data_IF_539968519041
#
_entry.id   IF_539968519041
#
_cell.length_a   1.000
_cell.length_b   1.000
_cell.length_c   1.000
_cell.angle_alpha   90.00
_cell.angle_beta   90.00
_cell.angle_gamma   90.00
#
_symmetry.space_group_name_H-M   'P 1'
#
loop_
_entity.id
_entity.type
_entity.pdbx_description
1 polymer ?
#
# COMPACT_ATOMS: atom_id res chain seq x y z
N UNK A 1 -12.04 -14.33 -14.44
CA UNK A 1 -11.62 -12.55 -13.40
C UNK A 1 -12.16 -11.23 -13.65
N UNK A 2 -12.23 -10.94 -15.13
CA UNK A 2 -13.00 -9.32 -15.55
C UNK A 2 -14.03 -9.24 -14.92
N UNK A 3 -15.24 -10.06 -14.14
CA UNK A 3 -16.23 -9.85 -13.95
C UNK A 3 -16.68 -9.57 -12.26
N UNK A 4 -15.35 -10.05 -11.68
CA UNK A 4 -15.05 -9.81 -10.37
C UNK A 4 -14.64 -7.95 -10.02
N UNK A 5 -14.01 -7.94 -11.03
CA UNK A 5 -12.81 -6.24 -11.13
C UNK A 5 -14.30 -5.34 -11.64
N UNK A 6 -15.41 -5.71 -12.15
CA UNK A 6 -16.59 -4.95 -12.31
C UNK A 6 -17.37 -4.55 -11.44
N UNK A 7 -17.42 -5.83 -10.51
CA UNK A 7 -17.90 -6.05 -9.12
C UNK A 7 -17.54 -4.83 -7.73
N UNK A 8 -16.60 -5.06 -7.86
CA UNK A 8 -15.57 -4.02 -7.25
C UNK A 8 -15.40 -2.51 -7.85
N UNK A 9 -15.59 -2.46 -9.08
CA UNK A 9 -15.98 -1.01 -9.29
C UNK A 9 -17.63 -0.67 -9.70
N UNK A 10 -18.99 -1.82 -9.16
CA UNK A 10 -20.02 -1.69 -9.36
C UNK A 10 -20.46 -0.83 -8.23
N UNK A 11 -19.12 -1.44 -6.73
CA UNK A 11 -19.78 -1.15 -5.74
C UNK A 11 -19.42 0.34 -5.00
N UNK A 12 -18.20 0.65 -5.74
CA UNK A 12 -17.13 2.44 -5.78
C UNK A 12 -18.52 3.19 -6.55
N UNK A 13 -19.14 2.68 -7.83
CA UNK A 13 -19.77 3.82 -8.57
C UNK A 13 -21.33 3.76 -8.42
N UNK A 14 -21.71 3.18 -7.37
CA UNK A 14 -23.37 3.05 -6.80
C UNK A 14 -22.96 4.25 -5.78
N UNK A 15 -23.11 5.74 -6.16
CA UNK A 15 -23.23 6.67 -5.58
C UNK A 15 -24.01 7.58 -6.56
N UNK A 16 -25.54 7.15 -6.61
CA UNK A 16 -26.67 7.66 -7.50
C UNK A 16 -27.01 8.65 -7.17
N UNK A 17 -26.44 9.52 -5.89
CA UNK A 17 -27.42 10.58 -5.47
C UNK A 17 -26.16 12.19 -5.50
N UNK A 18 -24.55 11.51 -6.04
CA UNK A 18 -23.87 12.90 -6.17
C UNK A 18 -23.03 12.68 -7.57
N UNK A 19 -23.12 11.69 -8.56
CA UNK A 19 -22.73 11.32 -9.78
C UNK A 19 -23.00 11.61 -10.68
N UNK A 20 -24.14 12.35 -11.33
CA UNK A 20 -24.66 12.56 -12.60
C UNK A 20 -23.58 12.35 -13.81
N UNK A 21 -23.08 11.29 -13.67
CA UNK A 21 -21.98 10.93 -14.74
C UNK A 21 -22.18 10.15 -15.82
N UNK A 22 -22.18 11.05 -17.40
CA UNK A 22 -23.19 10.25 -18.43
C UNK A 22 -22.13 9.14 -18.37
N UNK A 23 -23.04 7.81 -18.95
CA UNK A 23 -22.61 6.36 -19.26
C UNK A 23 -21.31 6.43 -19.96
N UNK A 24 -21.22 7.39 -20.96
CA UNK A 24 -20.11 7.59 -21.82
C UNK A 24 -18.55 8.31 -20.81
N UNK A 25 -18.78 8.62 -19.59
CA UNK A 25 -18.05 8.69 -19.13
C UNK A 25 -17.62 7.65 -17.91
N UNK A 26 -18.22 7.18 -17.57
CA UNK A 26 -18.09 5.66 -16.86
C UNK A 26 -16.97 4.90 -17.63
N UNK A 27 -17.83 4.54 -19.05
CA UNK A 27 -17.21 4.14 -20.05
C UNK A 27 -15.21 4.10 -20.54
N UNK A 28 -15.75 5.56 -20.60
CA UNK A 28 -14.38 6.48 -20.73
C UNK A 28 -12.91 5.85 -19.41
N UNK A 29 -13.47 6.51 -18.19
CA UNK A 29 -12.69 6.05 -16.92
C UNK A 29 -12.09 4.63 -16.98
N UNK A 30 -13.32 3.50 -17.25
CA UNK A 30 -12.97 2.09 -17.15
C UNK A 30 -11.63 2.00 -18.25
N UNK A 31 -12.09 2.27 -19.47
CA UNK A 31 -10.87 2.26 -20.09
C UNK A 31 -9.57 2.75 -19.90
N UNK A 32 -9.26 4.05 -19.82
CA UNK A 32 -8.38 4.89 -19.09
C UNK A 32 -7.87 3.74 -18.47
N UNK A 33 -8.20 3.26 -17.18
CA UNK A 33 -8.09 2.29 -15.81
C UNK A 33 -7.61 1.17 -16.30
N UNK A 34 -7.71 0.47 -17.26
CA UNK A 34 -7.40 -0.49 -18.49
C UNK A 34 -6.32 -0.32 -18.47
N UNK A 35 -5.71 1.02 -19.25
CA UNK A 35 -4.86 0.95 -20.10
C UNK A 35 -3.58 1.42 -18.98
N UNK A 36 -4.19 2.37 -17.89
CA UNK A 36 -3.13 2.12 -16.78
C UNK A 36 -2.48 1.08 -15.96
N UNK A 37 -3.19 -0.13 -16.04
CA UNK A 37 -3.45 -1.09 -15.80
C UNK A 37 -2.40 -2.09 -16.24
N UNK A 38 -2.98 -2.52 -17.58
CA UNK A 38 -2.03 -2.62 -18.59
C UNK A 38 -0.89 -2.51 -18.81
N UNK A 39 -0.87 -1.09 -18.86
CA UNK A 39 0.66 -0.23 -18.80
C UNK A 39 1.59 -0.71 -18.12
N UNK A 40 1.22 -0.51 -16.85
CA UNK A 40 1.94 -0.19 -15.52
C UNK A 40 2.50 -2.10 -15.64
N UNK A 41 1.69 -2.83 -15.63
CA UNK A 41 1.75 -4.47 -15.42
C UNK A 41 2.68 -4.81 -16.57
N UNK A 42 2.96 -4.28 -18.19
CA UNK A 42 3.83 -4.93 -18.96
C UNK A 42 4.92 -3.92 -18.54
N UNK A 43 5.13 -2.62 -18.57
CA UNK A 43 6.71 -2.07 -17.62
C UNK A 43 7.19 -3.17 -16.71
N UNK A 44 6.56 -3.64 -15.63
CA UNK A 44 6.82 -4.50 -15.02
C UNK A 44 7.65 -5.64 -15.63
N UNK A 45 6.79 -6.38 -16.43
CA UNK A 45 7.29 -7.72 -16.94
C UNK A 45 8.45 -7.10 -17.82
N UNK A 46 8.36 -6.20 -18.56
CA UNK A 46 9.59 -6.09 -19.25
C UNK A 46 11.15 -5.72 -18.31
N UNK A 47 10.59 -5.27 -17.68
CA UNK A 47 12.32 -4.31 -16.65
C UNK A 47 12.01 -5.70 -15.50
N UNK A 48 11.46 -6.94 -15.79
CA UNK A 48 11.54 -7.84 -14.45
C UNK A 48 13.17 -7.90 -13.85
N UNK A 49 13.07 -7.88 -12.70
CA UNK A 49 14.33 -7.85 -12.24
C UNK A 49 14.95 -9.23 -11.73
N UNK A 50 13.44 -10.02 -10.91
CA UNK A 50 13.37 -11.27 -10.36
C UNK A 50 14.14 -11.49 -8.50
N UNK A 51 15.24 -12.08 -8.74
CA UNK A 51 15.87 -12.55 -7.11
C UNK A 51 16.60 -11.85 -6.98
N UNK A 52 17.25 -10.61 -6.70
CA UNK A 52 18.02 -9.80 -7.35
C UNK A 52 17.91 -9.44 -4.81
N UNK A 53 16.86 -9.32 -4.67
CA UNK A 53 17.05 -8.97 -2.87
C UNK A 53 17.89 -10.02 -1.96
N UNK A 54 18.68 -9.28 -0.63
CA UNK A 54 18.58 -10.20 0.28
C UNK A 54 17.86 -10.78 1.16
N UNK A 55 16.62 -10.57 0.53
CA UNK A 55 15.62 -10.86 1.99
C UNK A 55 14.95 -12.25 0.97
N UNK A 56 15.08 -12.29 -0.27
CA UNK A 56 14.49 -12.68 -1.18
C UNK A 56 14.36 -14.60 -1.08
N UNK A 57 15.59 -15.12 -0.62
CA UNK A 57 15.55 -16.45 -0.25
C UNK A 57 14.51 -16.75 0.74
N UNK A 58 14.67 -16.17 1.98
CA UNK A 58 13.69 -16.41 3.38
C UNK A 58 12.46 -15.48 2.87
N UNK A 59 11.81 -15.11 1.99
CA UNK A 59 10.59 -14.34 1.73
C UNK A 59 10.09 -15.50 0.80
N UNK A 60 11.00 -16.48 -0.03
CA UNK A 60 10.45 -17.47 -1.27
C UNK A 60 10.52 -18.80 -0.19
N UNK A 61 11.49 -19.12 0.36
CA UNK A 61 11.19 -20.18 1.24
C UNK A 61 9.95 -20.63 2.50
N UNK A 62 9.47 -19.50 3.04
CA UNK A 62 8.54 -19.20 4.20
C UNK A 62 7.43 -19.54 3.68
N UNK A 63 6.65 -19.23 2.52
CA UNK A 63 5.43 -19.60 1.86
C UNK A 63 5.33 -20.99 1.44
N UNK A 64 6.76 -21.36 0.73
CA UNK A 64 6.73 -22.82 -0.05
C UNK A 64 6.60 -23.64 1.28
N UNK A 65 7.77 -23.08 1.97
CA UNK A 65 7.24 -24.70 3.48
C UNK A 65 6.30 -24.43 3.86
N UNK A 66 4.93 -23.22 4.35
CA UNK A 66 3.81 -23.58 4.77
C UNK A 66 2.97 -24.53 3.92
N UNK A 67 3.14 -24.16 2.42
CA UNK A 67 2.33 -25.46 1.76
C UNK A 67 2.17 -26.75 1.96
N UNK A 68 3.10 -27.33 2.77
CA UNK A 68 3.64 -28.38 3.23
C UNK A 68 3.66 -28.90 4.31
N UNK A 69 3.91 -27.52 5.16
CA UNK A 69 3.99 -27.38 6.70
C UNK A 69 2.99 -26.91 7.65
N UNK A 70 2.62 -27.06 8.33
CA UNK A 70 2.07 -25.85 9.37
C UNK A 70 2.64 -24.32 9.35
N UNK A 71 2.05 -23.07 9.41
CA UNK A 71 3.14 -22.18 9.52
C UNK A 71 3.80 -22.31 10.81
N UNK A 72 5.09 -21.94 11.15
CA UNK A 72 5.84 -21.92 12.54
C UNK A 72 6.03 -20.24 12.58
N UNK A 73 6.04 -20.06 14.14
CA UNK A 73 5.84 -19.10 14.46
C UNK A 73 7.05 -18.44 15.52
N UNK A 74 8.35 -18.90 14.87
CA UNK A 74 9.39 -18.60 15.47
C UNK A 74 10.41 -17.43 15.44
N UNK A 75 10.10 -16.64 14.14
CA UNK A 75 10.80 -16.05 13.87
C UNK A 75 10.07 -14.60 13.38
N UNK A 76 10.60 -13.58 13.27
CA UNK A 76 9.90 -12.27 13.21
C UNK A 76 8.94 -12.16 11.97
N UNK A 77 9.83 -12.53 10.70
CA UNK A 77 8.82 -12.65 9.35
C UNK A 77 7.98 -13.62 9.20
N UNK A 78 7.43 -14.20 10.16
CA UNK A 78 6.48 -15.58 9.73
C UNK A 78 5.06 -14.98 10.35
N UNK A 79 5.22 -13.81 11.64
CA UNK A 79 4.56 -13.06 12.22
C UNK A 79 3.62 -12.07 11.31
N UNK A 80 4.71 -11.94 10.16
CA UNK A 80 4.11 -10.87 9.24
C UNK A 80 3.27 -11.46 8.03
N UNK A 81 1.86 -11.97 8.30
CA UNK A 81 1.74 -13.00 7.63
C UNK A 81 1.03 -12.17 6.58
N UNK A 82 1.12 -10.85 6.45
CA UNK A 82 0.35 -9.60 4.72
C UNK A 82 1.58 -10.02 3.90
N UNK A 83 2.73 -10.11 4.69
CA UNK A 83 3.81 -10.48 3.16
C UNK A 83 3.52 -12.13 2.42
N UNK A 84 3.54 -13.35 3.64
CA UNK A 84 3.58 -14.37 2.62
C UNK A 84 2.27 -14.98 2.39
N UNK A 85 1.18 -14.58 2.64
CA UNK A 85 -0.09 -14.91 2.44
C UNK A 85 -0.67 -14.98 0.82
N UNK A 86 -0.50 -13.98 0.26
CA UNK A 86 -0.47 -13.81 -1.22
C UNK A 86 0.64 -14.61 -2.05
N UNK A 87 1.89 -15.24 -1.68
CA UNK A 87 2.82 -15.99 -2.63
C UNK A 87 2.21 -17.17 -2.27
N UNK A 88 1.56 -17.42 -0.59
CA UNK A 88 0.96 -19.38 -0.89
C UNK A 88 -0.31 -19.57 -1.32
N UNK A 89 -1.24 -18.35 -1.58
CA UNK A 89 -2.07 -18.42 -2.63
C UNK A 89 -1.56 -18.37 -3.76
N UNK A 90 -0.74 -17.84 -4.54
CA UNK A 90 -0.41 -18.01 -5.99
C UNK A 90 0.39 -19.29 -5.98
N UNK A 91 1.13 -19.49 -5.37
CA UNK A 91 2.13 -20.94 -4.92
C UNK A 91 0.55 -21.91 -5.38
N UNK A 92 -0.24 -22.45 -4.58
CA UNK A 92 -0.96 -23.21 -4.31
C UNK A 92 -1.78 -23.21 -5.78
N UNK A 93 -2.06 -21.49 -6.65
CA UNK A 93 -2.69 -22.19 -7.53
C UNK A 93 -1.98 -22.48 -9.05
N UNK A 94 -0.79 -22.07 -8.63
CA UNK A 94 0.23 -21.59 -10.04
C UNK A 94 1.53 -22.85 -10.11
N UNK A 95 1.63 -23.36 -9.18
CA UNK A 95 2.59 -24.46 -8.35
C UNK A 95 3.71 -23.21 -7.90
N UNK A 96 4.64 -23.51 -7.38
CA UNK A 96 5.90 -23.09 -7.14
C UNK A 96 7.01 -22.88 -8.11
N UNK A 97 7.57 -21.41 -8.71
CA UNK A 97 8.23 -21.02 -9.45
C UNK A 97 8.44 -19.67 -8.96
N UNK A 98 9.47 -18.90 -9.90
CA UNK A 98 9.62 -17.56 -9.83
C UNK A 98 8.69 -16.62 -9.90
N UNK A 99 7.83 -17.07 -11.28
CA UNK A 99 6.74 -16.21 -11.62
C UNK A 99 5.08 -16.19 -10.57
N UNK A 100 4.72 -17.19 -10.10
CA UNK A 100 4.03 -17.22 -8.91
C UNK A 100 4.15 -16.58 -7.71
N UNK A 101 6.17 -16.32 -7.49
CA UNK A 101 5.95 -15.70 -6.32
C UNK A 101 6.64 -14.14 -6.72
N UNK A 102 6.59 -13.83 -7.61
CA UNK A 102 6.35 -12.21 -7.86
C UNK A 102 5.58 -11.88 -8.58
N UNK A 103 4.47 -12.69 -8.67
CA UNK A 103 2.95 -12.09 -9.91
C UNK A 103 2.15 -11.58 -8.20
N UNK A 104 1.59 -11.76 -7.25
CA UNK A 104 1.11 -10.73 -6.31
C UNK A 104 2.09 -9.25 -6.53
N UNK A 105 3.20 -9.10 -6.24
CA UNK A 105 3.56 -7.95 -6.18
C UNK A 105 3.65 -7.55 -7.75
N UNK A 106 3.79 -8.00 -8.74
CA UNK A 106 3.44 -7.22 -10.04
C UNK A 106 1.90 -7.22 -10.25
N UNK A 107 1.09 -7.44 -9.69
CA UNK A 107 -0.66 -7.18 -9.54
C UNK A 107 -0.44 -6.10 -8.57
N UNK A 108 -0.04 -6.15 -7.37
CA UNK A 108 -0.44 -5.06 -6.61
C UNK A 108 0.27 -4.11 -7.18
N UNK A 109 1.26 -4.10 -7.47
CA UNK A 109 2.19 -2.55 -7.90
C UNK A 109 1.45 -2.14 -8.88
N UNK A 110 1.21 -2.83 -9.62
CA UNK A 110 0.39 -2.15 -11.30
C UNK A 110 -1.26 -1.85 -11.16
N UNK A 111 -1.92 -1.53 -9.33
CA UNK A 111 -2.48 -0.98 -8.82
C UNK A 111 -2.47 0.21 -8.59
N UNK A 112 -1.03 0.80 -8.49
CA UNK A 112 -0.77 2.12 -7.86
C UNK A 112 -1.46 3.24 -8.47
N UNK A 113 -1.20 3.16 -9.90
CA UNK A 113 -1.58 4.27 -10.95
C UNK A 113 -2.91 4.98 -10.46
N UNK A 114 -3.85 3.65 -10.66
CA UNK A 114 -5.18 3.36 -10.40
C UNK A 114 -5.91 4.01 -8.99
N UNK A 115 -5.14 4.05 -8.28
CA UNK A 115 -5.16 4.58 -6.84
C UNK A 115 -5.26 6.11 -7.12
N UNK A 116 -4.20 6.88 -7.86
CA UNK A 116 -3.93 8.15 -7.80
C UNK A 116 -5.51 8.59 -9.32
N UNK A 117 -5.62 7.54 -9.81
CA UNK A 117 -7.05 8.46 -11.25
C UNK A 117 -7.93 8.25 -9.78
N UNK A 118 -8.38 7.21 -9.22
CA UNK A 118 -9.50 7.47 -8.25
C UNK A 118 -9.72 7.92 -7.53
N UNK A 119 -8.48 8.63 -6.81
CA UNK A 119 -8.51 10.14 -5.95
C UNK A 119 -9.03 10.95 -6.47
N UNK A 120 -7.67 11.45 -7.57
CA UNK A 120 -8.19 13.56 -8.38
C UNK A 120 -9.14 12.67 -9.11
N UNK A 121 -10.31 11.60 -9.60
CA UNK A 121 -11.60 11.98 -9.69
C UNK A 121 -12.27 12.05 -8.62
N UNK A 122 -11.68 11.40 -7.81
CA UNK A 122 -13.02 11.60 -6.13
C UNK A 122 -12.99 13.44 -6.18
N UNK A 123 -12.03 14.05 -6.24
CA UNK A 123 -11.55 15.85 -5.98
C UNK A 123 -12.09 16.49 -7.30
N UNK A 124 -12.77 16.03 -8.37
CA UNK A 124 -13.27 16.61 -9.30
C UNK A 124 -12.85 16.86 -10.22
N UNK A 125 -11.30 16.40 -10.79
CA UNK A 125 -10.47 16.55 -11.52
C UNK A 125 -11.06 15.82 -12.58
N UNK A 126 -10.90 16.58 -13.92
CA UNK A 126 -11.41 15.38 -15.15
C UNK A 126 -10.25 14.56 -15.29
N UNK A 127 -10.79 13.49 -16.55
CA UNK A 127 -10.56 12.18 -16.65
C UNK A 127 -9.15 12.14 -17.14
N UNK A 128 -8.93 13.21 -18.28
CA UNK A 128 -7.66 13.25 -18.42
C UNK A 128 -6.80 13.57 -17.26
N UNK A 129 -7.00 14.65 -16.69
CA UNK A 129 -5.69 15.29 -15.56
C UNK A 129 -5.27 13.67 -14.85
N UNK A 130 -6.57 13.43 -13.99
CA UNK A 130 -6.41 12.14 -13.38
C UNK A 130 -5.86 10.81 -14.47
N UNK A 131 -6.14 10.60 -15.45
CA UNK A 131 -5.07 9.55 -16.52
C UNK A 131 -3.80 10.26 -16.67
N UNK A 132 -3.20 11.46 -16.63
CA UNK A 132 -1.86 12.11 -16.62
C UNK A 132 -1.17 11.36 -15.12
N UNK A 133 -2.15 12.07 -14.54
CA UNK A 133 -1.16 11.70 -13.23
C UNK A 133 -1.16 10.35 -13.10
N UNK A 134 -2.13 9.35 -13.27
CA UNK A 134 -1.62 7.92 -13.48
C UNK A 134 -0.89 7.53 -13.83
N UNK A 135 -0.35 7.89 -15.32
CA UNK A 135 0.47 7.60 -16.05
C UNK A 135 1.83 8.24 -15.41
N UNK A 136 1.92 9.31 -14.73
CA UNK A 136 3.05 9.41 -14.01
C UNK A 136 3.92 8.22 -12.95
N UNK A 137 2.79 8.32 -12.51
CA UNK A 137 2.85 6.76 -11.34
C UNK A 137 3.48 5.61 -11.78
N UNK A 138 2.50 5.49 -13.22
CA UNK A 138 2.71 3.91 -13.83
C UNK A 138 4.31 4.15 -14.62
N UNK A 139 4.77 5.11 -14.89
CA UNK A 139 6.01 5.23 -15.41
C UNK A 139 7.07 5.47 -14.78
N UNK A 140 7.00 5.87 -12.95
CA UNK A 140 7.71 6.49 -12.56
C UNK A 140 9.26 5.64 -12.17
N UNK A 141 10.14 5.89 -12.70
CA UNK A 141 11.19 4.24 -12.17
C UNK A 141 11.59 4.01 -11.14
N UNK A 142 11.33 4.50 -10.10
CA UNK A 142 11.09 3.83 -8.79
C UNK A 142 10.10 3.17 -8.67
N UNK A 143 8.68 3.26 -9.04
CA UNK A 143 7.58 2.52 -8.98
C UNK A 143 7.58 0.83 -10.11
N UNK A 144 8.53 0.86 -11.24
CA UNK A 144 9.05 0.04 -11.98
C UNK A 144 9.33 -0.36 -11.15
N UNK A 145 10.74 -0.09 -11.00
CA UNK A 145 11.94 -1.13 -10.06
C UNK A 145 10.93 -1.95 -8.98
N UNK A 146 11.12 -1.11 -8.10
CA UNK A 146 9.60 -1.86 -6.90
C UNK A 146 9.11 -3.00 -7.23
N UNK A 147 8.17 -2.50 -8.40
CA UNK A 147 7.47 -3.42 -8.50
C UNK A 147 7.32 -4.72 -9.40
N UNK A 148 9.29 -4.65 -9.55
CA UNK A 148 9.93 -5.24 -10.48
C UNK A 148 10.43 -6.59 -9.09
N UNK A 149 10.79 -6.38 -8.06
CA UNK A 149 11.19 -6.65 -6.93
C UNK A 149 10.66 -7.00 -5.76
N UNK A 150 10.87 -8.11 -4.95
CA UNK A 150 9.90 -9.00 -4.09
C UNK A 150 10.60 -8.02 -2.47
N UNK A 151 9.53 -7.14 -2.60
CA UNK A 151 9.78 -5.63 -1.44
C UNK A 151 8.86 -5.79 -0.17
N UNK A 152 8.57 -5.69 0.79
CA UNK A 152 7.63 -6.11 1.51
C UNK A 152 7.37 -4.32 2.07
N UNK A 153 8.35 -3.62 1.69
CA UNK A 153 7.82 -2.19 1.79
C UNK A 153 6.51 -2.26 0.77
N UNK A 154 6.35 -2.50 -0.61
CA UNK A 154 5.11 -2.41 -1.55
C UNK A 154 4.14 -3.06 -1.40
N UNK A 155 4.23 -3.78 -0.66
CA UNK A 155 3.20 -4.88 -0.01
C UNK A 155 2.14 -3.47 1.29
N UNK A 156 3.18 -3.00 2.25
CA UNK A 156 3.23 -2.28 3.02
C UNK A 156 2.37 -1.09 1.77
N UNK A 157 3.01 -0.28 1.72
CA UNK A 157 2.49 0.60 0.47
C UNK A 157 1.09 -0.02 -0.48
N UNK A 158 1.00 -0.37 -1.09
CA UNK A 158 0.06 -1.23 -1.27
C UNK A 158 -1.63 -1.25 -0.15
N UNK A 159 -1.66 -1.65 0.73
CA UNK A 159 -2.68 -1.56 2.01
C UNK A 159 -2.76 0.07 2.31
N UNK A 160 -1.35 0.94 2.31
CA UNK A 160 -1.49 1.94 3.00
C UNK A 160 -2.42 3.07 2.00
N UNK A 161 -2.41 2.82 0.16
CA UNK A 161 -2.52 3.30 -0.77
C UNK A 161 -4.29 3.10 -0.44
N UNK A 162 -4.36 1.47 -0.31
CA UNK A 162 -5.70 0.53 -0.84
C UNK A 162 -6.64 1.80 0.82
N UNK A 163 -6.04 1.68 2.04
CA UNK A 163 -6.76 2.84 3.35
C UNK A 163 -7.27 4.04 2.65
N UNK A 164 -6.15 5.07 2.31
CA UNK A 164 -6.21 6.77 2.03
C UNK A 164 -7.27 6.38 0.64
N UNK A 165 -7.59 5.22 -0.47
CA UNK A 165 -8.12 5.51 -1.46
C UNK A 165 -9.69 5.18 -0.83
N UNK A 166 -9.70 3.98 0.41
CA UNK A 166 -11.05 4.42 0.72
C UNK A 166 -11.69 5.10 2.05
N UNK A 167 -10.41 5.92 2.16
CA UNK A 167 -10.65 7.14 3.17
C UNK A 167 -11.29 8.67 2.04
N UNK A 168 -10.85 8.42 1.03
CA UNK A 168 -10.80 9.27 -0.22
C UNK A 168 -12.52 9.15 -0.40
N UNK A 169 -12.60 8.03 -1.21
CA UNK A 169 -13.76 7.26 -2.31
C UNK A 169 -15.04 7.75 -0.95
N UNK A 170 -15.23 7.14 0.28
CA UNK A 170 -16.24 6.55 1.05
C UNK A 170 -16.51 7.63 1.90
N UNK A 171 -16.49 8.76 1.88
CA UNK A 171 -16.47 9.99 2.83
C UNK A 171 -18.07 10.45 3.01
N UNK A 172 -18.99 9.48 2.17
CA UNK A 172 -20.38 9.40 2.87
C UNK A 172 -21.16 8.05 3.26
N UNK A 173 -19.78 7.17 3.41
CA UNK A 173 -20.19 6.10 4.34
C UNK A 173 -19.53 5.93 4.91
N UNK A 174 -19.22 6.84 6.13
CA UNK A 174 -18.41 6.73 7.37
C UNK A 174 -18.38 5.40 8.00
N UNK A 175 -19.16 4.19 8.35
CA UNK A 175 -19.04 3.00 8.87
C UNK A 175 -18.45 2.47 7.87
N UNK A 176 -18.49 2.07 6.86
CA UNK A 176 -17.78 0.86 6.01
C UNK A 176 -16.62 1.95 5.69
N UNK A 177 -16.41 3.08 5.24
CA UNK A 177 -15.24 3.72 5.50
C UNK A 177 -14.02 3.48 6.63
N UNK A 178 -14.66 3.22 7.48
CA UNK A 178 -13.82 3.44 8.82
C UNK A 178 -13.08 1.65 9.03
N UNK A 179 -14.36 0.93 8.50
CA UNK A 179 -14.10 -0.57 8.69
C UNK A 179 -12.98 -0.60 8.21
N UNK A 180 -13.27 -0.38 6.47
CA UNK A 180 -11.94 -0.76 5.71
C UNK A 180 -10.61 -0.23 6.13
N UNK A 181 -10.72 1.58 6.41
CA UNK A 181 -9.51 1.86 6.55
C UNK A 181 -8.91 1.34 7.72
N UNK A 182 -9.68 1.02 9.00
CA UNK A 182 -9.33 -0.23 9.64
C UNK A 182 -8.49 -1.70 9.68
N UNK A 183 -8.92 -2.74 8.49
CA UNK A 183 -8.97 -3.59 7.96
C UNK A 183 -7.14 -3.19 6.98
N UNK A 184 -7.57 -2.28 5.93
CA UNK A 184 -6.11 -1.96 5.36
C UNK A 184 -5.08 -1.40 6.19
N UNK A 185 -5.05 -1.08 7.44
CA UNK A 185 -4.11 -0.22 8.23
C UNK A 185 -3.32 -1.71 9.64
N UNK A 186 -4.69 -2.57 9.64
CA UNK A 186 -4.17 -4.05 10.22
C UNK A 186 -3.23 -4.51 9.06
N UNK A 187 -3.72 -4.71 8.01
CA UNK A 187 -3.01 -5.72 6.59
C UNK A 187 -1.23 -4.75 6.60
N UNK A 188 -1.62 -3.42 6.56
CA UNK A 188 0.02 -2.95 6.77
C UNK A 188 0.63 -3.37 7.53
N UNK A 189 0.12 -2.81 8.96
CA UNK A 189 1.18 -3.21 9.84
C UNK A 189 1.42 -4.74 10.13
N UNK A 190 0.87 -5.24 9.53
CA UNK A 190 1.43 -7.09 9.58
C UNK A 190 2.44 -7.01 8.46
N UNK A 191 2.24 -6.51 7.25
CA UNK A 191 3.46 -5.80 5.99
C UNK A 191 4.58 -5.47 7.15
N UNK A 192 4.67 -4.17 7.72
CA UNK A 192 5.29 -3.48 8.05
C UNK A 192 5.29 -2.82 8.96
N UNK A 193 5.72 -3.09 10.32
CA UNK A 193 5.27 -2.12 11.43
C UNK A 193 5.50 -0.69 11.48
N UNK A 194 6.14 0.10 10.45
CA UNK A 194 5.88 1.12 10.01
C UNK A 194 4.52 1.88 9.63
N UNK A 195 3.63 1.16 9.76
CA UNK A 195 1.96 1.30 9.48
C UNK A 195 1.15 2.12 10.70
N UNK A 196 2.13 1.84 12.12
CA UNK A 196 1.67 2.58 13.11
C UNK A 196 1.53 4.25 12.62
N UNK A 197 2.30 4.37 12.14
CA UNK A 197 2.46 5.92 11.60
C UNK A 197 1.31 6.53 11.18
N UNK A 198 1.13 5.63 10.40
CA UNK A 198 -0.76 5.90 9.05
C UNK A 198 -1.27 5.90 10.36
N UNK A 199 -1.92 4.78 11.33
CA UNK A 199 -2.75 5.38 12.40
C UNK A 199 -2.94 6.34 12.86
N UNK A 200 -1.60 7.01 13.19
CA UNK A 200 -1.88 8.64 13.73
C UNK A 200 -2.35 9.47 12.66
N UNK A 201 -1.74 9.67 11.55
CA UNK A 201 -2.19 10.23 10.44
C UNK A 201 -4.22 10.22 10.04
N UNK A 202 -4.18 8.95 10.35
CA UNK A 202 -5.56 9.32 10.35
C UNK A 202 -6.57 9.53 10.62
N UNK A 203 -5.70 9.13 12.58
CA UNK A 203 -6.90 9.68 13.73
C UNK A 203 -6.70 11.00 13.90
N UNK A 204 -5.39 12.17 13.47
CA UNK A 204 -5.45 13.33 13.32
C UNK A 204 -5.99 14.06 12.48
N UNK A 205 -6.39 13.25 10.95
CA UNK A 205 -7.38 13.91 10.00
C UNK A 205 -8.78 13.67 10.37
N UNK A 206 -9.44 12.62 11.64
CA UNK A 206 -10.89 12.53 11.80
C UNK A 206 -10.96 13.47 12.65
N UNK A 207 -9.71 13.90 13.36
CA UNK A 207 -10.26 15.16 14.48
C UNK A 207 -10.31 16.41 13.74
N UNK A 208 -9.36 16.41 12.92
CA UNK A 208 -9.03 17.69 12.10
C UNK A 208 -10.79 17.86 11.33
N UNK A 209 -11.57 17.02 10.55
CA UNK A 209 -12.95 16.51 10.26
C UNK A 209 -13.86 17.20 11.19
N UNK A 210 -13.68 16.43 12.18
CA UNK A 210 -14.69 16.66 13.48
C UNK A 210 -14.85 18.47 14.11
N UNK A 211 -13.11 18.72 13.74
CA UNK A 211 -13.07 20.46 14.49
C UNK A 211 -13.60 21.43 13.29
N UNK A 212 -13.98 20.65 12.09
CA UNK A 212 -14.50 21.35 10.92
C UNK A 212 -16.37 20.80 11.32
N UNK A 213 -16.88 20.56 12.26
CA UNK A 213 -17.87 20.00 12.20
C UNK A 213 -18.82 19.02 11.11
N UNK A 214 -17.82 18.35 10.47
CA UNK A 214 -18.12 16.71 9.77
C UNK A 214 -18.21 15.74 10.52
N UNK A 215 -19.12 15.34 9.71
CA UNK A 215 -19.56 13.75 10.81
C UNK A 215 -18.05 12.82 10.36
N UNK A 216 -17.77 12.32 12.08
CA UNK A 216 -16.41 11.59 12.17
C UNK A 216 -17.10 10.15 12.69
N UNK A 217 -18.16 9.55 12.49
CA UNK A 217 -18.50 8.65 12.99
C UNK A 217 -17.30 7.35 12.26
N UNK A 218 -17.13 7.00 10.76
CA UNK A 218 -15.97 6.72 10.67
C UNK A 218 -14.72 6.53 11.82
N UNK A 219 -14.47 7.54 12.64
CA UNK A 219 -13.30 7.14 13.65
C UNK A 219 -13.88 5.84 14.36
N UNK A 220 -14.59 5.97 14.95
CA UNK A 220 -15.79 4.75 15.93
C UNK A 220 -15.34 3.76 15.24
N UNK A 221 -15.89 3.74 13.92
CA UNK A 221 -15.89 2.03 13.14
C UNK A 221 -14.32 1.73 12.75
N UNK A 222 -13.45 2.66 12.42
CA UNK A 222 -11.92 2.51 11.95
C UNK A 222 -11.21 1.90 13.41
N UNK A 223 -11.40 2.52 14.85
CA UNK A 223 -10.45 2.18 15.92
C UNK A 223 -11.31 1.12 16.34
N UNK A 224 -12.53 0.54 16.34
CA UNK A 224 -12.61 -0.86 17.15
C UNK A 224 -12.61 -1.92 15.29
N UNK A 225 -13.19 -1.33 14.56
CA UNK A 225 -12.55 -2.58 13.54
C UNK A 225 -10.85 -3.37 13.67
N UNK A 226 -9.99 -1.80 13.88
CA UNK A 226 -8.20 -2.25 14.08
C UNK A 226 -8.24 -2.91 15.24
N UNK A 227 -8.87 -2.37 16.53
CA UNK A 227 -8.73 -3.06 17.80
C UNK A 227 -9.09 -3.97 17.85
N UNK A 228 -10.45 -4.84 17.43
CA UNK A 228 -11.21 -5.96 17.50
C UNK A 228 -9.75 -7.38 16.35
N UNK A 229 -9.07 -6.76 14.97
CA UNK A 229 -8.36 -7.00 14.67
C UNK A 229 -7.38 -7.44 15.21
N UNK A 230 -6.48 -6.40 15.72
CA UNK A 230 -5.22 -6.65 16.68
C UNK A 230 -5.52 -7.96 17.74
N UNK A 231 -6.12 -7.34 18.59
CA UNK A 231 -6.73 -8.63 19.79
C UNK A 231 -7.42 -9.92 19.13
N UNK A 232 -7.71 -9.87 18.18
CA UNK A 232 -7.98 -11.50 17.31
C UNK A 232 -6.40 -11.90 17.37
N UNK A 233 -5.66 -11.58 16.42
CA UNK A 233 -4.31 -11.55 16.17
C UNK A 233 -3.19 -12.26 17.19
N UNK A 234 -3.52 -11.13 18.44
CA UNK A 234 -2.53 -11.45 19.39
C UNK A 234 -2.97 -12.64 20.28
N UNK A 235 -4.12 -13.11 19.97
CA UNK A 235 -4.62 -14.07 21.17
C UNK A 235 -4.90 -15.40 20.00
N UNK A 236 -4.51 -14.83 19.06
CA UNK A 236 -4.07 -16.54 17.85
C UNK A 236 -2.51 -16.45 18.03
N UNK A 237 -1.60 -15.67 18.19
CA UNK A 237 -0.22 -15.75 18.34
C UNK A 237 0.02 -16.24 19.85
N UNK A 238 -0.80 -15.89 21.06
CA UNK A 238 -0.72 -16.40 22.46
C UNK A 238 -1.34 -17.75 22.46
N UNK A 239 -2.04 -18.59 21.42
CA UNK A 239 -2.13 -19.47 20.99
C UNK A 239 -1.58 -20.39 20.87
N UNK A 240 -0.74 -19.81 19.24
CA UNK A 240 0.17 -20.55 18.49
C UNK A 240 1.50 -20.52 18.87
N UNK A 241 2.36 -19.34 19.47
CA UNK A 241 3.40 -19.06 19.80
C UNK A 241 3.97 -18.77 20.99
N UNK A 242 3.00 -18.97 21.82
CA UNK A 242 3.33 -18.77 23.49
C UNK A 242 3.10 -17.16 24.19
N UNK A 243 3.19 -16.25 22.94
CA UNK A 243 3.41 -14.72 23.16
C UNK A 243 2.18 -13.82 22.75
N UNK A 244 2.08 -12.98 23.09
CA UNK A 244 0.86 -11.79 22.66
C UNK A 244 1.37 -10.88 21.76
N UNK A 245 2.79 -10.46 22.01
CA UNK A 245 3.16 -9.30 21.03
C UNK A 245 4.74 -9.85 20.65
N UNK A 246 4.63 -10.57 19.83
CA UNK A 246 5.94 -11.09 18.96
C UNK A 246 6.53 -9.92 18.69
N UNK A 247 6.59 -8.76 18.35
CA UNK A 247 7.50 -7.70 17.88
C UNK A 247 7.75 -6.76 18.92
N UNK A 248 7.63 -7.09 20.06
CA UNK A 248 8.16 -6.16 20.87
C UNK A 248 9.52 -7.41 21.31
N UNK A 249 9.45 -8.63 21.13
CA UNK A 249 10.49 -9.49 21.28
C UNK A 249 11.69 -9.46 20.28
N UNK A 250 10.92 -9.71 19.36
CA UNK A 250 11.44 -10.16 18.05
C UNK A 250 11.63 -8.70 16.80
N UNK A 251 11.49 -7.79 17.38
CA UNK A 251 12.00 -6.36 16.37
C UNK A 251 13.14 -6.68 15.23
N UNK A 252 12.90 -6.36 14.54
CA UNK A 252 14.12 -6.47 13.37
C UNK A 252 15.37 -4.60 13.34
N UNK A 253 14.77 -4.50 14.39
CA UNK A 253 15.90 -2.97 14.46
C UNK A 253 15.73 -2.83 16.04
N UNK A 254 17.34 -3.31 16.25
CA UNK A 254 17.32 -3.12 17.85
C UNK A 254 18.81 -2.87 17.87
N UNK A 255 19.45 -1.72 17.05
CA UNK A 255 20.44 -1.26 17.36
C UNK A 255 20.31 0.47 18.43
N UNK A 256 20.72 0.31 19.66
CA UNK A 256 20.93 1.63 19.92
C UNK A 256 21.10 2.69 19.33
N UNK A 257 20.10 3.79 18.73
CA UNK A 257 21.11 4.72 17.98
C UNK A 257 21.60 5.87 19.44
N UNK A 258 22.76 6.42 19.38
CA UNK A 258 23.16 7.14 20.04
C UNK A 258 22.71 8.65 19.84
N UNK A 259 22.56 9.61 20.71
CA UNK A 259 22.16 10.97 20.68
C UNK A 259 22.87 11.65 19.71
N UNK A 260 24.53 11.75 19.27
CA UNK A 260 25.33 12.04 18.77
C UNK A 260 24.95 11.39 17.46
N UNK A 261 24.40 10.63 16.94
CA UNK A 261 24.19 9.80 15.52
C UNK A 261 23.07 10.37 15.17
N UNK A 262 21.78 10.99 15.96
CA UNK A 262 20.18 10.99 15.74
C UNK A 262 20.26 12.13 14.60
N UNK A 263 21.15 13.25 14.06
CA UNK A 263 20.95 14.56 13.59
C UNK A 263 21.47 13.38 11.64
N UNK A 264 22.61 12.54 11.91
CA UNK A 264 22.91 12.06 11.07
C UNK A 264 21.66 11.62 10.54
N UNK A 265 20.81 10.38 11.32
CA UNK A 265 19.68 9.44 10.74
C UNK A 265 18.52 10.27 10.18
N UNK A 266 18.54 11.47 11.45
CA UNK A 266 17.61 12.03 10.17
C UNK A 266 17.43 12.81 8.85
N UNK A 267 18.55 13.17 8.80
CA UNK A 267 19.51 13.94 7.54
C UNK A 267 19.73 12.95 6.19
N UNK A 268 20.09 11.55 6.96
CA UNK A 268 20.71 10.40 5.73
C UNK A 268 19.25 10.19 4.46
N UNK A 269 18.34 10.11 4.77
CA UNK A 269 16.99 9.84 3.90
C UNK A 269 16.68 11.61 3.02
N UNK A 270 16.42 12.40 3.75
CA UNK A 270 16.55 13.90 2.87
C UNK A 270 17.87 13.92 1.97
N UNK A 271 18.61 13.95 2.70
CA UNK A 271 20.31 13.83 2.08
C UNK A 271 20.21 13.00 0.63
N UNK A 272 20.10 11.54 0.74
CA UNK A 272 20.07 10.52 -0.16
C UNK A 272 18.79 11.35 -1.41
N UNK A 273 17.36 11.45 -1.44
CA UNK A 273 16.11 11.79 -2.03
C UNK A 273 16.68 12.92 -2.63
N UNK A 274 17.38 14.41 -2.27
CA UNK A 274 17.76 15.49 -2.75
C UNK A 274 18.99 15.99 -3.25
N UNK A 275 20.00 14.97 -2.66
CA UNK A 275 21.42 15.15 -2.76
C UNK A 275 22.40 14.03 -3.41
N UNK A 276 22.12 13.38 -2.99
CA UNK A 276 22.12 11.48 -3.49
C UNK A 276 22.97 10.88 -2.66
N UNK A 277 23.14 9.57 -2.78
CA UNK A 277 23.79 8.33 -2.20
C UNK A 277 24.93 8.35 -2.19
N UNK A 278 25.52 7.57 -1.37
CA UNK A 278 26.96 7.39 -2.00
C UNK A 278 27.33 6.62 -3.06
N UNK A 279 26.35 5.96 -3.38
CA UNK A 279 26.30 5.16 -5.07
C UNK A 279 26.09 6.24 -6.25
N UNK A 280 25.83 7.08 -5.74
CA UNK A 280 25.90 8.34 -6.42
C UNK A 280 24.57 8.73 -7.50
N UNK A 281 23.82 8.57 -6.79
CA UNK A 281 22.50 8.16 -7.33
C UNK A 281 21.13 8.49 -5.98
N UNK A 282 19.97 9.57 -6.76
CA UNK A 282 19.18 9.95 -6.02
C UNK A 282 18.11 8.90 -5.24
N UNK A 283 17.38 8.99 -4.03
CA UNK A 283 16.62 7.92 -3.80
C UNK A 283 15.66 8.87 -4.38
N UNK A 284 14.52 8.53 -4.99
CA UNK A 284 13.54 8.49 -5.93
C UNK A 284 13.62 9.08 -7.21
N UNK A 285 15.05 9.47 -7.83
CA UNK A 285 15.17 10.08 -9.33
C UNK A 285 14.51 11.69 -9.04
N UNK A 286 13.73 12.35 -10.29
CA UNK A 286 13.53 13.98 -9.65
C UNK A 286 12.24 13.43 -9.32
N UNK A 287 11.14 13.11 -9.13
CA UNK A 287 10.16 12.82 -8.82
C UNK A 287 9.81 13.87 -7.88
N UNK A 288 10.86 13.78 -6.45
CA UNK A 288 10.83 14.75 -5.26
C UNK A 288 10.91 16.02 -5.67
N UNK A 289 11.87 16.67 -6.54
CA UNK A 289 12.04 17.64 -7.44
C UNK A 289 10.48 18.50 -8.03
N UNK A 290 10.33 17.13 -8.56
CA UNK A 290 8.22 18.00 -9.46
C UNK A 290 7.43 17.86 -8.95
N UNK A 291 7.26 17.12 -7.62
CA UNK A 291 6.35 17.45 -6.32
C UNK A 291 6.80 18.77 -6.02
N UNK A 292 8.16 18.89 -5.18
CA UNK A 292 8.09 20.23 -4.88
C UNK A 292 7.72 21.80 -5.85
N UNK A 293 8.39 21.64 -6.99
CA UNK A 293 8.15 22.52 -8.08
C UNK A 293 6.39 22.56 -7.93
N UNK A 294 5.97 21.71 -7.81
CA UNK A 294 4.30 21.71 -8.05
C UNK A 294 4.01 22.31 -7.07
N UNK A 295 4.21 21.92 -5.69
CA UNK A 295 3.92 22.48 -4.46
C UNK A 295 4.00 24.06 -5.02
N UNK A 296 5.12 24.40 -5.01
CA UNK A 296 5.29 25.93 -5.08
C UNK A 296 4.64 26.88 -6.01
N UNK A 297 4.35 26.14 -7.65
CA UNK A 297 3.40 26.60 -8.40
C UNK A 297 1.95 26.99 -7.98
N UNK A 298 1.26 26.26 -7.18
CA UNK A 298 0.19 25.56 -6.40
C UNK A 298 -0.23 26.85 -5.34
N UNK A 299 1.19 27.09 -4.49
CA UNK A 299 1.21 28.47 -3.07
C UNK A 299 1.04 29.41 -4.27
N UNK A 300 1.68 29.81 -5.82
CA UNK A 300 1.85 31.38 -6.13
C UNK A 300 0.58 31.67 -7.18
N UNK A 301 0.43 30.67 -7.47
CA UNK A 301 -0.92 30.46 -8.99
C UNK A 301 -2.26 30.01 -7.74
#
# INVERSE_FOLDING_TARGET
MASNFLLFFRILIINKNKFKMKLKEIRKDIILLSILFLLSFALRLIYFQGFILCDDPEEFGHPKYFLEHKPSFNYHFHFRFSIWIFNWFFFKIFGISEMSFFLPTLLMSSTFPLFAFLILRSFKYNSLSSFLAGLVIATAPFEVMIGTLRANDLIFAWFAYLAFTVFVLFRNKQKIQGILVGIFLWLAFYAKMWAAYFYLIFFIFYIYLHRKGKNCSGLIYFIASSFILHIITMVYWKKEAGIFFPFFKYHSATYPVTLDNLINIWLTYPTYIFKGSPLGTTLFGTIPYILLLSLIIKFVV
#
